data_IF_274063577719
#
_entry.id   IF_274063577719
#
_cell.length_a   1.000
_cell.length_b   1.000
_cell.length_c   1.000
_cell.angle_alpha   90.00
_cell.angle_beta   90.00
_cell.angle_gamma   90.00
#
_symmetry.space_group_name_H-M   'P 1'
#
loop_
_entity.id
_entity.type
_entity.pdbx_description
1 polymer ?
#
# COMPACT_ATOMS: atom_id res chain seq x y z
N UNK A 1 -45.87 52.74 -0.87
CA UNK A 1 -44.70 53.27 0.09
C UNK A 1 -44.43 51.65 0.84
N UNK A 2 -43.97 50.43 0.28
CA UNK A 2 -44.18 49.04 0.66
C UNK A 2 -43.10 48.54 1.46
N UNK A 3 -42.98 48.56 2.89
CA UNK A 3 -41.47 48.19 2.99
C UNK A 3 -40.97 46.64 2.92
N UNK A 4 -40.03 46.33 1.99
CA UNK A 4 -39.51 45.23 1.73
C UNK A 4 -38.45 44.77 2.84
N UNK A 5 -39.16 43.86 3.79
CA UNK A 5 -37.94 43.29 4.93
C UNK A 5 -37.70 42.26 4.08
N UNK A 6 -36.31 42.32 3.92
CA UNK A 6 -34.98 41.66 3.70
C UNK A 6 -35.53 40.14 4.82
N UNK A 7 -35.68 39.05 4.24
CA UNK A 7 -35.43 37.70 5.32
C UNK A 7 -34.07 37.57 4.81
N UNK A 8 -33.26 37.49 5.98
CA UNK A 8 -31.63 36.81 6.03
C UNK A 8 -32.15 35.34 6.41
N UNK A 9 -31.66 34.27 5.13
CA UNK A 9 -32.49 33.01 5.78
C UNK A 9 -31.15 32.46 7.16
N UNK A 10 -31.61 32.11 7.90
CA UNK A 10 -30.85 31.41 9.05
C UNK A 10 -29.17 30.70 8.75
N UNK A 11 -28.82 30.93 9.16
CA UNK A 11 -27.23 30.14 8.90
C UNK A 11 -27.21 29.00 9.36
N UNK A 12 -26.82 28.01 8.27
CA UNK A 12 -26.57 26.57 8.59
C UNK A 12 -25.91 26.28 9.63
N UNK A 13 -26.48 26.10 10.91
CA UNK A 13 -25.67 25.27 11.77
C UNK A 13 -25.20 24.26 11.64
N UNK A 14 -24.10 24.13 11.79
CA UNK A 14 -22.81 23.04 11.33
C UNK A 14 -23.05 22.12 12.47
N UNK A 15 -23.98 20.61 12.43
CA UNK A 15 -23.71 19.71 13.30
C UNK A 15 -22.32 19.71 14.06
N UNK A 16 -22.25 19.18 15.48
CA UNK A 16 -20.77 19.14 16.27
C UNK A 16 -20.59 17.97 15.68
N UNK A 17 -18.80 18.16 15.14
CA UNK A 17 -18.38 16.93 14.71
C UNK A 17 -18.28 15.73 15.46
N UNK A 18 -18.79 15.07 15.32
CA UNK A 18 -18.73 13.29 16.06
C UNK A 18 -17.44 13.56 16.89
N UNK A 19 -17.78 12.87 18.04
CA UNK A 19 -16.42 12.88 19.12
C UNK A 19 -15.37 11.98 18.85
N UNK A 20 -15.27 11.14 17.85
CA UNK A 20 -14.60 9.90 18.28
C UNK A 20 -13.80 10.12 16.31
N UNK A 21 -13.57 11.15 15.20
CA UNK A 21 -12.36 11.22 14.32
C UNK A 21 -10.95 12.30 15.10
N UNK A 22 -10.79 11.16 16.22
CA UNK A 22 -9.28 11.81 16.87
C UNK A 22 -8.26 11.52 16.21
N UNK A 23 -8.63 10.21 15.06
CA UNK A 23 -7.28 10.01 14.36
C UNK A 23 -7.22 10.61 12.68
N UNK A 24 -6.31 11.15 12.37
CA UNK A 24 -6.10 11.21 10.84
C UNK A 24 -5.06 10.64 10.23
N UNK A 25 -5.72 10.75 9.08
CA UNK A 25 -4.64 9.77 7.95
C UNK A 25 -4.20 10.70 7.10
N UNK A 26 -2.87 11.08 6.62
CA UNK A 26 -2.53 12.33 5.55
C UNK A 26 -2.70 10.44 4.43
N UNK A 27 -3.37 10.81 3.40
CA UNK A 27 -3.75 10.50 2.36
C UNK A 27 -2.79 11.05 0.69
N UNK A 28 -1.56 10.67 0.44
CA UNK A 28 -1.00 10.57 -0.43
C UNK A 28 -1.37 10.48 -1.71
N UNK A 29 -1.97 10.61 -3.09
CA UNK A 29 -2.54 10.33 -4.04
C UNK A 29 -1.72 9.44 -4.70
N UNK A 30 -0.70 8.65 -4.30
CA UNK A 30 0.24 7.40 -4.67
C UNK A 30 0.14 6.32 -3.55
N UNK A 31 -1.06 5.48 -4.61
CA UNK A 31 -1.66 4.56 -4.13
C UNK A 31 -0.88 3.90 -2.73
N UNK A 32 0.37 3.21 -2.68
CA UNK A 32 1.26 2.35 -2.59
C UNK A 32 1.43 2.89 -0.62
N UNK A 33 1.58 4.42 -1.24
CA UNK A 33 2.22 5.55 -0.25
C UNK A 33 0.94 5.55 0.90
N UNK A 34 -0.24 5.59 0.46
CA UNK A 34 -1.56 5.64 0.76
C UNK A 34 -1.90 4.62 1.62
N UNK A 35 -1.85 3.39 0.56
CA UNK A 35 -2.38 2.19 1.39
C UNK A 35 -1.27 2.12 3.19
N UNK A 36 -0.47 2.07 3.34
CA UNK A 36 0.32 1.85 4.56
C UNK A 36 -0.29 2.93 5.78
N UNK A 37 -0.50 3.99 5.38
CA UNK A 37 -0.98 4.72 6.55
C UNK A 37 -2.72 4.26 7.13
N UNK A 38 -3.57 4.53 5.91
CA UNK A 38 -4.58 3.46 5.71
C UNK A 38 -5.38 2.09 6.29
N UNK A 39 -4.03 1.28 5.74
CA UNK A 39 -4.14 -0.15 6.66
C UNK A 39 -3.85 -0.16 7.96
N UNK A 40 -2.95 0.97 8.40
CA UNK A 40 -2.63 1.20 10.06
C UNK A 40 -4.14 1.32 10.65
N UNK A 41 -4.72 2.50 9.97
CA UNK A 41 -5.92 3.17 10.48
C UNK A 41 -7.29 2.36 10.57
N UNK A 42 -7.18 1.68 9.55
CA UNK A 42 -8.24 0.57 9.59
C UNK A 42 -7.66 -0.92 10.98
N UNK A 43 -6.61 -0.77 10.78
CA UNK A 43 -6.51 -1.90 12.25
C UNK A 43 -6.17 -1.30 13.11
N UNK A 44 -6.57 -0.23 13.57
CA UNK A 44 -6.49 0.10 14.97
C UNK A 44 -8.26 0.06 14.94
N UNK A 45 -9.20 0.12 14.48
CA UNK A 45 -10.41 -0.16 14.65
C UNK A 45 -11.42 0.67 15.00
N UNK A 46 -10.73 2.16 15.03
CA UNK A 46 -11.38 3.43 15.20
C UNK A 46 -11.81 4.38 14.73
N UNK A 47 -12.47 4.97 14.75
CA UNK A 47 -12.74 6.15 13.47
C UNK A 47 -11.81 6.93 12.90
N UNK A 48 -11.89 7.03 11.74
CA UNK A 48 -10.34 8.08 11.64
C UNK A 48 -10.94 9.03 10.10
N UNK A 49 -10.32 10.22 9.94
CA UNK A 49 -10.37 11.18 9.38
C UNK A 49 -9.40 11.10 8.05
N UNK A 50 -9.45 10.94 7.00
CA UNK A 50 -8.89 10.92 5.44
C UNK A 50 -8.14 12.40 5.07
N UNK A 51 -7.20 13.05 5.23
CA UNK A 51 -6.85 14.25 5.30
C UNK A 51 -6.64 13.83 3.49
N UNK A 52 -6.62 14.39 2.12
CA UNK A 52 -6.32 13.93 1.41
C UNK A 52 -5.11 14.98 0.73
N UNK A 53 -3.76 15.01 0.13
CA UNK A 53 -3.01 15.30 -0.08
C UNK A 53 -2.96 15.57 -1.67
N UNK A 54 -3.70 16.65 -2.18
CA UNK A 54 -2.97 17.59 -3.39
C UNK A 54 -1.70 18.00 -3.48
N UNK A 55 -0.94 17.88 -4.32
CA UNK A 55 0.63 18.19 -4.09
C UNK A 55 0.59 19.05 -5.59
N UNK A 56 0.82 20.59 -5.10
CA UNK A 56 1.24 21.37 -6.26
C UNK A 56 3.46 21.36 -6.78
N UNK A 57 3.62 22.52 -7.60
CA UNK A 57 4.60 21.95 -8.38
C UNK A 57 5.66 21.92 -7.36
N UNK A 58 5.65 22.56 -6.14
CA UNK A 58 6.82 23.38 -5.05
C UNK A 58 6.65 22.17 -4.04
N UNK A 59 6.40 20.58 -4.50
CA UNK A 59 6.57 19.89 -3.12
C UNK A 59 7.82 20.04 -2.30
N UNK A 60 8.95 20.11 -3.01
CA UNK A 60 10.16 19.82 -2.86
C UNK A 60 11.01 20.79 -1.48
N UNK A 61 10.32 21.49 -1.39
CA UNK A 61 10.73 23.01 -0.72
C UNK A 61 10.01 23.05 0.88
N UNK A 62 8.81 21.84 0.63
CA UNK A 62 8.56 22.09 2.32
C UNK A 62 8.65 21.41 3.64
N UNK A 63 9.69 20.26 2.64
CA UNK A 63 10.85 19.29 3.83
C UNK A 63 11.61 20.04 4.37
N UNK A 64 12.06 21.40 3.99
CA UNK A 64 13.33 22.05 4.42
C UNK A 64 12.68 23.13 5.56
N UNK A 65 11.43 23.27 5.25
CA UNK A 65 11.25 24.06 6.83
C UNK A 65 11.45 23.38 7.81
N UNK A 66 12.00 23.74 8.78
CA UNK A 66 11.76 23.75 10.59
C UNK A 66 10.32 23.44 10.92
N UNK A 67 9.93 22.17 11.48
CA UNK A 67 9.00 22.20 12.42
C UNK A 67 7.50 22.05 11.35
N UNK A 68 8.17 21.71 10.53
CA UNK A 68 7.24 20.91 8.63
C UNK A 68 6.42 22.58 8.48
N UNK A 69 5.83 22.34 6.95
CA UNK A 69 4.93 23.13 6.10
C UNK A 69 3.58 22.45 5.94
N UNK A 70 2.78 23.31 5.27
CA UNK A 70 1.61 22.94 4.01
C UNK A 70 2.26 23.48 3.17
N UNK A 71 3.20 24.05 3.00
CA UNK A 71 3.92 24.38 1.19
C UNK A 71 3.80 23.39 -0.10
N UNK A 72 3.54 23.63 -0.75
CA UNK A 72 3.14 22.76 -2.01
C UNK A 72 1.69 21.90 -1.69
N UNK A 73 1.25 22.17 -0.72
CA UNK A 73 -0.40 21.39 -0.89
C UNK A 73 -1.12 22.62 -1.91
N UNK A 74 -1.90 21.78 -2.21
CA UNK A 74 -3.40 22.94 -2.83
C UNK A 74 -3.61 23.24 -1.77
N UNK A 75 -4.75 24.29 -2.41
CA UNK A 75 -5.79 25.45 -0.82
C UNK A 75 -6.68 23.92 -1.00
N UNK A 76 -7.32 23.16 -1.08
CA UNK A 76 -8.21 22.45 -0.79
C UNK A 76 -7.65 20.90 0.62
N UNK A 77 -6.39 20.78 0.14
CA UNK A 77 -5.94 20.06 1.43
C UNK A 77 -5.49 20.67 2.33
N UNK A 78 -4.94 22.31 2.30
CA UNK A 78 -4.58 23.20 3.37
C UNK A 78 -5.50 23.09 4.44
N UNK A 79 -6.53 23.68 3.39
CA UNK A 79 -8.38 23.24 4.17
C UNK A 79 -8.48 22.15 4.89
N UNK A 80 -8.46 21.40 4.31
CA UNK A 80 -8.82 19.81 4.95
C UNK A 80 -7.58 19.48 6.43
N UNK A 81 -6.79 19.86 6.04
CA UNK A 81 -5.32 20.11 7.18
C UNK A 81 -5.60 21.00 8.38
N UNK A 82 -7.23 21.66 8.50
CA UNK A 82 -7.02 22.41 9.35
C UNK A 82 -9.19 21.84 10.13
N UNK A 83 -8.45 22.04 11.33
CA UNK A 83 -9.65 20.89 12.05
C UNK A 83 -11.11 21.67 11.83
N UNK A 84 -12.05 21.27 11.23
CA UNK A 84 -13.45 22.15 11.25
C UNK A 84 -14.09 22.05 13.00
N UNK A 85 -13.30 21.47 14.01
CA UNK A 85 -13.74 21.13 15.24
C UNK A 85 -12.96 20.75 16.22
N UNK A 86 -12.48 19.50 16.94
CA UNK A 86 -11.33 19.14 17.57
C UNK A 86 -10.71 18.86 16.63
N UNK A 87 -8.98 19.71 17.69
CA UNK A 87 -7.95 18.74 16.57
C UNK A 87 -7.47 17.55 16.76
N UNK A 88 -6.60 17.04 15.97
CA UNK A 88 -6.72 15.70 16.07
C UNK A 88 -4.91 15.52 17.23
N UNK A 89 -6.05 13.95 17.60
CA UNK A 89 -5.01 13.60 18.48
C UNK A 89 -3.80 12.66 18.00
N UNK A 90 -4.25 11.70 16.96
CA UNK A 90 -3.21 11.03 16.29
C UNK A 90 -2.86 11.56 14.87
N UNK A 91 -1.92 11.58 14.20
CA UNK A 91 -1.66 11.56 12.73
C UNK A 91 -0.78 10.42 12.38
N UNK A 92 -1.32 9.67 11.28
CA UNK A 92 -0.96 8.94 10.44
C UNK A 92 -0.62 8.77 9.13
N UNK A 93 0.68 8.97 9.12
CA UNK A 93 1.43 9.49 7.37
C UNK A 93 2.43 8.54 6.81
N UNK A 94 2.51 8.67 5.81
CA UNK A 94 3.59 7.67 4.95
C UNK A 94 4.24 8.75 4.23
N UNK A 95 5.61 7.96 3.33
CA UNK A 95 6.27 8.93 2.58
C UNK A 95 6.68 10.36 2.70
N UNK A 96 8.04 10.88 2.54
CA UNK A 96 8.69 11.91 2.80
C UNK A 96 7.85 13.19 2.41
N UNK A 97 6.96 13.32 1.67
CA UNK A 97 6.13 14.76 1.20
C UNK A 97 5.49 14.47 2.54
N UNK A 98 4.81 14.08 2.68
CA UNK A 98 3.84 14.04 4.16
C UNK A 98 4.37 14.05 5.78
N UNK A 99 6.13 13.87 5.44
CA UNK A 99 6.65 14.02 6.81
C UNK A 99 6.08 15.87 7.31
N UNK A 100 6.55 16.33 6.13
CA UNK A 100 6.41 17.33 6.81
C UNK A 100 4.92 18.34 7.00
N UNK A 101 3.96 17.87 6.00
CA UNK A 101 2.81 18.11 6.65
C UNK A 101 2.22 17.51 8.22
N UNK A 102 2.82 15.81 8.45
CA UNK A 102 2.32 15.41 9.77
C UNK A 102 3.10 16.17 11.09
N UNK A 103 4.81 17.19 10.55
CA UNK A 103 5.56 17.31 11.70
C UNK A 103 4.55 18.88 11.70
N UNK A 104 3.89 19.90 10.92
CA UNK A 104 3.38 20.94 10.86
C UNK A 104 2.03 21.01 11.80
N UNK A 105 1.00 19.53 11.56
CA UNK A 105 0.39 19.36 12.48
C UNK A 105 0.31 18.91 14.12
N UNK A 106 1.74 18.20 13.95
CA UNK A 106 2.04 18.38 15.48
C UNK A 106 2.28 19.75 16.47
N UNK A 107 3.25 20.05 15.56
CA UNK A 107 3.80 22.17 16.24
C UNK A 107 2.10 22.30 16.22
N UNK A 108 1.30 22.56 15.54
CA UNK A 108 0.16 23.45 15.31
C UNK A 108 -1.12 22.89 16.38
N UNK A 109 -0.53 21.41 16.30
CA UNK A 109 -2.22 20.93 17.38
C UNK A 109 -1.40 20.10 18.84
N UNK A 110 -0.31 19.87 18.69
CA UNK A 110 0.07 18.82 19.76
C UNK A 110 -0.07 17.51 19.71
N UNK A 111 -0.34 17.18 18.41
CA UNK A 111 -1.03 16.04 18.35
C UNK A 111 0.19 14.06 18.41
N UNK A 112 0.03 13.52 18.31
CA UNK A 112 0.76 12.44 18.07
C UNK A 112 0.75 12.75 16.39
N UNK A 113 2.57 11.93 16.54
CA UNK A 113 2.83 11.93 14.66
C UNK A 113 3.15 10.43 14.74
N UNK A 114 2.73 9.39 14.09
CA UNK A 114 3.08 7.98 13.22
C UNK A 114 3.27 8.24 11.79
N UNK A 115 4.80 7.62 11.60
CA UNK A 115 4.97 8.17 9.85
C UNK A 115 5.87 7.02 9.33
N UNK A 116 4.78 6.45 8.34
CA UNK A 116 6.06 4.89 7.69
C UNK A 116 6.46 5.49 6.80
N UNK A 117 8.01 4.85 6.10
CA UNK A 117 8.75 4.87 5.72
C UNK A 117 9.88 6.36 6.24
N UNK A 118 11.20 6.14 5.18
CA UNK A 118 11.94 7.41 5.79
C UNK A 118 11.72 8.52 5.67
N UNK A 119 11.41 9.51 6.41
CA UNK A 119 10.83 10.66 6.53
C UNK A 119 11.43 11.81 5.88
N UNK A 120 13.13 11.94 4.80
CA UNK A 120 13.69 12.12 3.86
C UNK A 120 15.08 12.59 5.03
N UNK A 121 15.88 13.71 4.71
CA UNK A 121 16.57 13.73 5.03
C UNK A 121 16.67 15.07 6.29
N UNK A 122 15.49 15.94 5.87
CA UNK A 122 14.83 17.10 7.25
C UNK A 122 14.14 16.26 7.91
N UNK A 123 13.32 15.23 7.68
CA UNK A 123 12.47 14.86 8.99
C UNK A 123 13.58 13.62 9.45
N UNK A 124 14.89 13.19 9.24
CA UNK A 124 16.00 12.48 9.66
C UNK A 124 16.62 13.38 10.87
N UNK A 125 16.81 14.81 10.57
CA UNK A 125 17.34 15.35 11.43
C UNK A 125 16.26 16.05 12.15
N UNK A 126 15.18 16.24 12.66
CA UNK A 126 13.84 16.08 13.56
C UNK A 126 13.59 14.43 14.03
N UNK A 127 14.24 13.43 13.77
CA UNK A 127 13.44 12.41 13.75
C UNK A 127 12.63 11.71 15.22
N UNK A 128 13.60 12.47 16.26
CA UNK A 128 12.93 12.82 17.60
C UNK A 128 11.92 13.41 17.65
N UNK A 129 11.71 13.99 17.02
CA UNK A 129 10.06 14.89 17.00
C UNK A 129 8.90 14.12 16.65
N UNK A 130 8.87 12.58 15.74
CA UNK A 130 8.11 11.95 15.42
C UNK A 130 8.01 10.85 16.74
N UNK A 131 6.77 10.83 16.81
CA UNK A 131 6.36 10.05 18.40
C UNK A 131 6.23 7.70 17.83
N UNK A 132 6.36 7.80 16.78
CA UNK A 132 6.06 6.74 16.28
C UNK A 132 6.73 6.64 14.60
N UNK A 133 8.29 6.09 14.16
CA UNK A 133 8.95 6.13 12.69
C UNK A 133 8.81 4.58 12.15
N UNK A 134 7.83 3.98 11.46
CA UNK A 134 7.85 2.48 11.01
C UNK A 134 8.12 2.55 9.56
N UNK A 135 9.59 1.74 9.87
CA UNK A 135 10.91 2.22 8.88
C UNK A 135 11.57 0.73 8.18
N UNK A 136 10.52 0.44 6.91
CA UNK A 136 11.12 -1.27 6.44
C UNK A 136 13.25 -1.25 7.24
N UNK A 137 13.08 -2.62 7.42
CA UNK A 137 14.04 -3.14 7.85
C UNK A 137 15.56 -3.23 6.32
N UNK A 138 14.72 -3.48 5.57
CA UNK A 138 15.98 -3.02 3.97
C UNK A 138 16.08 -1.49 3.78
N UNK A 139 15.57 -0.75 4.81
CA UNK A 139 16.38 1.00 4.93
C UNK A 139 17.36 1.12 5.77
N UNK A 140 17.81 -0.34 6.61
CA UNK A 140 18.61 -0.25 7.65
C UNK A 140 18.44 1.05 8.65
N UNK A 141 17.04 0.68 9.42
CA UNK A 141 17.05 1.70 10.32
C UNK A 141 17.73 1.57 11.31
N UNK A 142 18.58 2.61 12.12
CA UNK A 142 18.93 3.25 13.16
C UNK A 142 18.13 2.61 14.16
N UNK A 143 18.70 1.62 15.06
CA UNK A 143 17.97 1.64 16.36
C UNK A 143 17.52 3.18 17.17
N UNK A 144 16.31 3.14 17.69
CA UNK A 144 16.34 3.99 18.91
C UNK A 144 14.65 3.61 19.10
N UNK A 145 14.02 4.81 20.45
CA UNK A 145 13.03 4.16 21.24
C UNK A 145 12.02 4.67 20.37
N UNK A 146 11.87 5.09 19.45
CA UNK A 146 10.62 5.79 17.90
C UNK A 146 10.93 5.07 16.85
N UNK A 147 11.55 4.09 16.79
CA UNK A 147 11.50 3.59 15.31
C UNK A 147 10.98 1.99 15.89
N UNK A 148 10.44 1.77 14.64
CA UNK A 148 9.64 0.34 14.78
C UNK A 148 9.79 -0.23 13.41
N UNK A 149 11.09 -1.59 13.38
CA UNK A 149 11.21 -1.90 12.03
C UNK A 149 9.87 -2.97 11.45
N UNK A 150 9.82 -2.68 9.95
CA UNK A 150 9.00 -3.87 9.43
C UNK A 150 9.41 -4.47 8.40
N UNK A 151 8.95 -5.66 8.37
CA UNK A 151 9.58 -6.24 7.37
C UNK A 151 9.17 -5.90 6.18
N UNK A 152 8.05 -6.06 5.55
CA UNK A 152 7.30 -5.55 4.43
C UNK A 152 6.89 -4.17 4.84
N UNK A 153 6.06 -3.56 3.58
CA UNK A 153 5.40 -2.25 3.76
C UNK A 153 3.90 -2.94 3.92
N UNK A 154 3.65 -1.61 5.38
CA UNK A 154 2.29 -1.86 5.68
C UNK A 154 1.09 -1.86 4.55
N UNK A 155 -0.17 -2.76 4.56
CA UNK A 155 -0.65 -2.29 3.97
C UNK A 155 -2.53 -2.56 4.01
N UNK A 156 -3.28 -2.61 3.75
CA UNK A 156 -4.90 -2.56 3.56
C UNK A 156 -5.64 -4.30 3.55
N UNK A 157 -4.52 -4.96 3.29
CA UNK A 157 -5.32 -6.51 3.45
C UNK A 157 -5.38 -6.95 4.66
N UNK A 158 -5.96 -7.47 4.98
CA UNK A 158 -6.43 -7.86 6.55
C UNK A 158 -6.82 -9.42 6.64
N UNK A 159 -6.77 -10.28 7.22
CA UNK A 159 -7.31 -11.64 6.97
C UNK A 159 -8.65 -11.50 6.52
N UNK A 160 -9.99 -10.87 7.13
CA UNK A 160 -11.16 -10.36 6.85
C UNK A 160 -11.43 -10.00 5.45
N UNK A 161 -10.55 -9.35 5.06
CA UNK A 161 -10.89 -8.59 4.11
C UNK A 161 -9.93 -9.63 2.83
N UNK A 162 -9.20 -10.50 2.69
CA UNK A 162 -8.91 -11.82 2.00
C UNK A 162 -10.13 -12.96 1.78
N UNK A 163 -10.65 -13.03 3.29
CA UNK A 163 -11.83 -14.23 3.26
C UNK A 163 -12.99 -13.53 2.72
N UNK A 164 -13.24 -12.07 2.85
CA UNK A 164 -14.45 -12.10 1.94
C UNK A 164 -14.58 -11.91 0.62
N UNK A 165 -12.82 -11.43 -0.31
CA UNK A 165 -12.83 -11.71 -1.35
C UNK A 165 -12.72 -13.03 -1.49
N UNK A 166 -12.63 -13.99 -0.40
CA UNK A 166 -12.36 -15.56 -1.48
C UNK A 166 -14.18 -15.93 -1.55
N UNK A 167 -14.44 -15.61 -0.47
CA UNK A 167 -16.02 -15.57 -0.40
C UNK A 167 -16.97 -15.29 -1.66
N UNK A 168 -16.41 -14.20 -2.07
CA UNK A 168 -17.03 -13.18 -3.58
C UNK A 168 -16.58 -13.41 -5.04
N UNK A 169 -15.31 -14.32 -4.80
CA UNK A 169 -14.80 -14.56 -6.34
C UNK A 169 -15.23 -16.54 -6.15
N UNK A 170 -15.63 -16.70 -5.15
CA UNK A 170 -15.26 -18.59 -5.07
C UNK A 170 -16.32 -19.10 -6.41
N UNK A 171 -17.19 -18.71 -6.49
CA UNK A 171 -18.44 -18.98 -8.35
C UNK A 171 -17.16 -18.61 -9.25
N UNK A 172 -17.22 -17.34 -9.18
CA UNK A 172 -16.32 -16.82 -10.67
C UNK A 172 -14.92 -17.73 -10.59
N UNK A 173 -14.67 -17.81 -9.95
CA UNK A 173 -12.79 -18.51 -10.37
C UNK A 173 -13.18 -20.29 -10.23
N UNK A 174 -14.22 -21.22 -10.11
CA UNK A 174 -14.77 -22.43 -10.04
C UNK A 174 -14.39 -22.96 -10.82
N UNK A 175 -14.81 -22.82 -11.93
CA UNK A 175 -14.21 -23.41 -13.39
C UNK A 175 -12.62 -23.45 -13.46
N UNK A 176 -11.49 -22.75 -12.76
CA UNK A 176 -10.34 -22.76 -13.17
C UNK A 176 -9.93 -23.84 -12.09
N UNK A 177 -9.35 -25.05 -12.15
CA UNK A 177 -8.36 -26.18 -11.80
C UNK A 177 -7.46 -25.27 -10.60
N UNK A 178 -6.84 -26.02 -9.81
CA UNK A 178 -6.24 -26.14 -8.83
C UNK A 178 -5.15 -26.87 -9.48
N UNK A 179 -3.76 -26.70 -8.86
CA UNK A 179 -3.49 -25.40 -8.15
C UNK A 179 -3.55 -24.20 -9.25
N UNK A 180 -4.24 -23.40 -8.23
CA UNK A 180 -4.28 -21.33 -8.78
C UNK A 180 -2.86 -21.21 -8.81
N UNK A 181 -2.30 -20.69 -10.12
CA UNK A 181 -1.36 -19.99 -9.08
C UNK A 181 -1.58 -18.33 -9.49
N UNK A 182 -1.60 -17.40 -8.74
CA UNK A 182 -1.79 -15.96 -8.90
C UNK A 182 -0.11 -15.37 -9.17
N UNK A 183 -0.14 -14.49 -10.44
CA UNK A 183 0.95 -14.31 -11.16
C UNK A 183 0.37 -12.39 -10.90
N UNK A 184 1.35 -12.11 -10.39
CA UNK A 184 1.29 -10.50 -10.12
C UNK A 184 2.22 -9.83 -10.69
N UNK A 185 1.81 -8.80 -11.83
CA UNK A 185 2.84 -8.38 -12.53
C UNK A 185 2.76 -6.71 -12.36
N UNK A 186 4.07 -6.46 -12.27
CA UNK A 186 4.40 -4.90 -11.69
C UNK A 186 4.41 -4.31 -13.12
N UNK A 187 5.56 -3.73 -12.95
CA UNK A 187 6.63 -2.63 -14.12
C UNK A 187 7.16 -1.95 -13.82
N UNK A 188 8.52 -1.55 -14.36
CA UNK A 188 9.79 -1.13 -14.31
C UNK A 188 9.55 0.40 -13.34
N UNK A 189 10.59 0.90 -12.46
CA UNK A 189 10.48 1.84 -11.55
C UNK A 189 11.78 2.79 -12.72
N UNK A 190 11.39 3.85 -12.83
CA UNK A 190 12.29 5.03 -13.20
C UNK A 190 12.55 5.10 -14.92
N UNK A 191 11.94 4.70 -15.72
CA UNK A 191 12.31 4.49 -17.55
C UNK A 191 12.99 3.41 -17.92
N UNK A 192 12.82 2.38 -17.24
CA UNK A 192 12.76 1.17 -17.67
C UNK A 192 11.31 0.55 -17.60
N UNK A 193 10.94 0.15 -19.41
CA UNK A 193 9.24 -0.30 -19.74
C UNK A 193 10.18 -1.88 -19.50
N UNK A 194 8.95 -2.61 -19.17
CA UNK A 194 8.87 -4.23 -18.95
C UNK A 194 8.80 -4.58 -20.48
N UNK A 195 9.83 -5.19 -21.23
CA UNK A 195 10.22 -5.63 -22.34
C UNK A 195 9.32 -6.76 -22.92
N UNK A 196 8.82 -6.89 -24.00
CA UNK A 196 7.73 -7.67 -23.96
C UNK A 196 8.22 -9.19 -24.17
N UNK A 197 9.12 -9.01 -24.21
CA UNK A 197 9.81 -10.17 -24.61
C UNK A 197 10.14 -11.00 -23.43
N UNK A 198 9.99 -10.41 -22.27
CA UNK A 198 10.34 -10.68 -20.62
C UNK A 198 8.80 -11.23 -19.85
N UNK A 199 8.03 -10.32 -20.23
CA UNK A 199 6.40 -10.76 -20.14
C UNK A 199 6.03 -12.01 -20.88
N UNK A 200 6.14 -11.95 -22.07
CA UNK A 200 6.16 -13.18 -22.76
C UNK A 200 6.35 -14.36 -22.27
N UNK A 201 8.00 -14.44 -21.90
CA UNK A 201 8.80 -15.65 -21.54
C UNK A 201 8.14 -16.12 -19.84
N UNK A 202 7.93 -14.30 -19.17
CA UNK A 202 7.28 -15.12 -17.65
C UNK A 202 6.07 -15.81 -18.06
N UNK A 203 4.98 -15.16 -18.55
CA UNK A 203 3.96 -15.88 -19.18
C UNK A 203 3.93 -17.12 -19.26
N UNK A 204 5.05 -17.65 -20.54
CA UNK A 204 5.49 -18.97 -20.87
C UNK A 204 5.45 -19.94 -19.53
N UNK A 205 6.46 -19.45 -18.32
CA UNK A 205 6.83 -20.23 -17.72
C UNK A 205 6.23 -20.57 -16.46
N UNK A 206 5.29 -19.65 -16.58
CA UNK A 206 3.81 -19.89 -15.42
C UNK A 206 3.13 -20.86 -16.40
N UNK A 207 2.54 -20.19 -17.48
CA UNK A 207 1.57 -21.74 -18.40
C UNK A 207 2.26 -22.49 -18.22
N UNK A 208 3.48 -23.29 -18.77
CA UNK A 208 4.00 -24.78 -18.11
C UNK A 208 3.97 -24.71 -17.18
N UNK A 209 4.17 -24.61 -16.08
CA UNK A 209 4.47 -25.04 -14.64
C UNK A 209 2.82 -25.37 -14.43
N UNK A 210 1.94 -24.38 -14.91
CA UNK A 210 0.44 -24.68 -14.26
C UNK A 210 0.15 -25.65 -14.55
N UNK A 211 0.34 -26.41 -16.53
CA UNK A 211 -0.48 -27.32 -17.47
C UNK A 211 0.28 -28.43 -16.74
N UNK A 212 1.60 -28.33 -16.04
CA UNK A 212 2.01 -29.83 -15.76
C UNK A 212 1.66 -30.51 -14.62
N UNK A 213 1.00 -29.64 -13.84
CA UNK A 213 0.14 -29.69 -12.76
C UNK A 213 -1.45 -29.96 -12.54
N UNK A 214 -1.64 -29.54 -13.60
CA UNK A 214 -3.27 -29.83 -13.84
C UNK A 214 -3.41 -28.48 -13.44
N UNK A 215 -3.29 -27.30 -13.56
CA UNK A 215 -3.79 -26.27 -12.54
C UNK A 215 -3.90 -25.21 -13.81
N UNK A 216 -4.57 -23.64 -12.62
CA UNK A 216 -4.45 -22.42 -13.43
C UNK A 216 -3.73 -21.25 -13.18
N UNK A 217 -3.79 -20.25 -14.31
CA UNK A 217 -3.96 -19.08 -13.93
C UNK A 217 -4.26 -17.65 -13.06
N UNK A 218 -4.39 -17.14 -12.45
CA UNK A 218 -4.77 -15.77 -11.63
C UNK A 218 -3.91 -15.03 -12.04
N UNK A 219 -3.66 -14.06 -13.26
CA UNK A 219 -2.86 -12.91 -13.22
C UNK A 219 -3.67 -11.43 -13.78
N UNK A 220 -2.73 -10.27 -12.92
CA UNK A 220 -3.00 -9.22 -13.02
C UNK A 220 -1.97 -8.41 -13.43
N UNK A 221 -2.28 -7.23 -14.09
CA UNK A 221 -0.91 -6.63 -14.46
C UNK A 221 -1.22 -5.27 -13.58
N UNK A 222 -0.40 -4.23 -13.69
CA UNK A 222 -0.71 -3.13 -13.55
C UNK A 222 -0.64 -1.93 -14.02
N UNK A 223 -0.71 -0.55 -13.59
CA UNK A 223 -0.07 0.54 -14.99
C UNK A 223 0.87 0.83 -15.38
N UNK A 224 1.67 -0.08 -14.46
CA UNK A 224 3.29 0.49 -15.28
C UNK A 224 3.55 -0.99 -16.17
N UNK A 225 2.80 -2.37 -15.65
CA UNK A 225 3.21 -2.87 -17.10
C UNK A 225 3.19 -2.33 -18.73
N UNK A 226 2.39 -1.76 -18.81
CA UNK A 226 2.10 -1.36 -20.21
C UNK A 226 1.05 -1.68 -20.93
N UNK A 227 1.20 -1.65 -22.28
CA UNK A 227 -0.27 -2.20 -23.21
C UNK A 227 0.66 -3.68 -23.94
N UNK A 228 1.91 -3.10 -24.46
CA UNK A 228 2.44 -4.39 -25.16
C UNK A 228 2.84 -5.28 -24.39
N UNK A 229 3.53 -5.10 -23.02
CA UNK A 229 4.32 -6.35 -22.29
C UNK A 229 2.80 -6.69 -21.87
N UNK A 230 1.49 -6.17 -21.70
CA UNK A 230 0.22 -6.67 -21.01
C UNK A 230 -0.33 -8.12 -22.23
N UNK A 231 0.18 -7.46 -23.25
CA UNK A 231 -0.67 -8.39 -24.75
C UNK A 231 0.67 -9.76 -25.12
N UNK A 232 1.80 -9.41 -24.58
CA UNK A 232 2.86 -10.24 -24.46
C UNK A 232 2.84 -11.45 -23.70
N UNK A 233 2.55 -10.56 -22.20
CA UNK A 233 1.95 -11.88 -21.04
C UNK A 233 1.03 -12.32 -21.70
N UNK A 234 -0.34 -11.91 -22.14
CA UNK A 234 -1.61 -12.44 -22.34
C UNK A 234 -1.80 -13.78 -23.49
N UNK A 235 0.07 -13.52 -24.64
CA UNK A 235 0.01 -14.72 -25.39
C UNK A 235 0.93 -15.96 -24.73
N UNK A 236 1.67 -15.19 -23.98
CA UNK A 236 2.59 -16.42 -23.45
C UNK A 236 2.18 -16.93 -22.55
N UNK A 237 0.50 -16.74 -21.54
CA UNK A 237 -0.14 -17.62 -20.98
C UNK A 237 -1.46 -18.44 -21.81
N UNK A 238 -1.38 -18.09 -23.35
CA UNK A 238 -2.20 -19.05 -23.53
C UNK A 238 -2.15 -19.94 -23.66
N UNK A 239 -1.27 -21.11 -23.70
CA UNK A 239 -1.06 -22.21 -23.39
C UNK A 239 -1.64 -23.33 -22.07
N UNK A 240 -2.23 -22.05 -21.23
CA UNK A 240 -2.80 -22.47 -19.80
C UNK A 240 -4.24 -21.89 -19.63
N UNK A 241 -4.92 -22.64 -18.87
CA UNK A 241 -6.51 -22.05 -18.70
C UNK A 241 -5.42 -21.08 -17.57
N UNK A 242 -6.25 -19.82 -17.86
CA UNK A 242 -5.77 -18.93 -17.30
C UNK A 242 -6.84 -17.33 -17.24
N UNK A 243 -7.19 -16.72 -16.28
CA UNK A 243 -8.10 -15.42 -15.80
C UNK A 243 -7.01 -14.24 -16.14
N UNK A 244 -6.69 -13.73 -16.74
CA UNK A 244 -5.77 -12.64 -17.18
C UNK A 244 -6.98 -10.78 -16.32
N UNK A 245 -6.51 -10.56 -15.73
CA UNK A 245 -7.21 -9.08 -15.39
C UNK A 245 -6.20 -8.08 -15.64
N UNK A 246 -6.39 -6.81 -16.94
CA UNK A 246 -5.38 -6.32 -17.48
C UNK A 246 -5.96 -4.94 -16.92
N UNK A 247 -4.82 -4.14 -16.57
CA UNK A 247 -5.06 -2.80 -15.57
C UNK A 247 -5.72 -2.11 -16.79
N UNK A 248 -6.70 -0.97 -15.95
CA UNK A 248 -7.53 -0.29 -16.89
C UNK A 248 -8.92 -0.99 -17.94
N UNK A 249 -9.11 -2.34 -18.00
CA UNK A 249 -9.99 -2.16 -17.97
C UNK A 249 -11.56 -2.29 -17.25
N UNK A 250 -12.17 -2.04 -17.97
CA UNK A 250 -13.94 -1.78 -17.18
C UNK A 250 -14.43 -3.15 -16.54
N UNK A 251 -14.71 -2.97 -15.13
CA UNK A 251 -15.61 -3.94 -14.28
C UNK A 251 -14.63 -3.95 -12.89
N UNK A 252 -14.86 -5.15 -12.13
CA UNK A 252 -14.67 -5.18 -10.46
C UNK A 252 -12.93 -5.38 -10.73
N UNK A 253 -11.78 -5.18 -9.95
CA UNK A 253 -10.90 -5.81 -10.12
C UNK A 253 -10.53 -7.16 -9.43
N UNK A 254 -10.28 -8.18 -9.72
CA UNK A 254 -10.17 -9.42 -9.33
C UNK A 254 -8.90 -9.52 -8.30
N UNK A 255 -8.10 -8.29 -7.84
CA UNK A 255 -7.12 -8.43 -7.57
C UNK A 255 -6.76 -9.03 -6.21
N UNK A 256 -7.73 -8.99 -5.32
CA UNK A 256 -8.20 -9.52 -4.02
C UNK A 256 -8.52 -10.98 -4.29
N UNK A 257 -9.14 -11.06 -4.42
CA UNK A 257 -9.82 -12.40 -5.10
C UNK A 257 -8.77 -13.44 -5.41
N UNK A 258 -7.85 -12.86 -6.46
CA UNK A 258 -6.40 -14.09 -7.12
C UNK A 258 -5.53 -14.28 -5.67
N UNK A 259 -5.73 -13.04 -4.58
CA UNK A 259 -4.62 -13.11 -3.71
C UNK A 259 -5.60 -13.97 -2.85
N UNK A 260 -6.44 -14.15 -2.80
CA UNK A 260 -7.48 -14.97 -1.30
C UNK A 260 -7.61 -16.63 -2.04
N UNK A 261 -7.28 -16.73 -3.57
CA UNK A 261 -7.89 -18.54 -4.06
C UNK A 261 -6.87 -19.10 -4.53
N UNK A 262 -5.21 -18.51 -4.02
CA UNK A 262 -4.01 -18.74 -4.74
C UNK A 262 -3.85 -19.92 -4.19
N UNK A 263 -3.09 -20.58 -4.84
CA UNK A 263 -2.11 -22.10 -3.91
C UNK A 263 -0.84 -21.63 -3.75
N UNK A 264 -0.30 -20.54 -5.02
CA UNK A 264 1.01 -20.63 -4.98
C UNK A 264 1.00 -18.75 -5.79
N UNK A 265 1.77 -18.22 -4.96
CA UNK A 265 1.90 -16.59 -5.38
C UNK A 265 3.24 -16.76 -6.43
N UNK A 266 3.22 -15.87 -7.56
CA UNK A 266 3.95 -15.54 -8.18
C UNK A 266 4.37 -14.33 -8.39
N UNK A 267 5.42 -13.07 -8.15
CA UNK A 267 5.43 -11.46 -8.14
C UNK A 267 6.54 -11.29 -8.19
N UNK A 268 6.36 -10.46 -9.37
CA UNK A 268 7.54 -9.43 -10.08
C UNK A 268 8.08 -8.83 -8.61
N UNK A 269 9.75 -8.49 -8.85
CA UNK A 269 10.79 -8.20 -8.05
C UNK A 269 10.33 -6.96 -7.83
N UNK A 270 9.93 -6.01 -8.85
CA UNK A 270 9.33 -4.50 -9.06
C UNK A 270 9.08 -3.80 -8.10
N UNK A 271 8.01 -4.36 -7.24
CA UNK A 271 6.71 -4.03 -6.86
C UNK A 271 6.70 -4.52 -5.31
N UNK A 272 7.26 -3.88 -4.17
CA UNK A 272 7.18 -3.35 -3.36
C UNK A 272 5.99 -3.69 -2.23
N UNK A 273 4.89 -2.94 -2.72
CA UNK A 273 3.60 -3.11 -2.47
C UNK A 273 3.24 -4.75 -2.73
N UNK A 274 3.43 -5.02 -3.97
CA UNK A 274 2.71 -6.46 -4.68
C UNK A 274 3.67 -7.81 -3.81
N UNK A 275 4.33 -7.61 -3.28
CA UNK A 275 5.58 -8.46 -3.00
C UNK A 275 4.99 -8.58 -1.41
N UNK A 276 4.71 -7.35 -0.55
CA UNK A 276 4.26 -7.20 0.82
C UNK A 276 2.68 -7.68 0.61
N UNK A 277 1.81 -7.70 -0.34
CA UNK A 277 0.77 -7.53 -0.40
C UNK A 277 0.35 -9.35 -0.45
N UNK A 278 1.20 -9.93 -1.26
CA UNK A 278 1.54 -11.40 -1.15
C UNK A 278 1.87 -12.36 0.00
N UNK A 279 3.16 -11.52 0.46
CA UNK A 279 3.30 -12.02 1.59
C UNK A 279 2.39 -11.87 2.88
N UNK A 280 0.88 -11.23 3.17
CA UNK A 280 0.00 -10.99 3.50
C UNK A 280 -0.82 -12.72 3.56
N UNK A 281 -0.89 -13.20 2.48
CA UNK A 281 -1.75 -14.92 2.00
C UNK A 281 -0.73 -15.58 2.98
N UNK A 282 -1.73 -16.75 3.44
CA UNK A 282 -0.97 -17.77 3.48
C UNK A 282 -0.22 -19.20 2.30
N UNK A 283 -0.30 -18.49 1.01
CA UNK A 283 -0.07 -18.97 -0.26
C UNK A 283 1.59 -18.99 -0.33
N UNK A 284 2.41 -19.88 -0.87
CA UNK A 284 3.42 -19.79 -1.00
C UNK A 284 4.14 -18.51 -1.78
N UNK A 285 5.16 -17.67 -1.72
CA UNK A 285 5.24 -16.45 -2.32
C UNK A 285 6.78 -16.78 -3.40
N UNK A 286 6.67 -16.67 -4.38
CA UNK A 286 7.96 -16.47 -5.39
C UNK A 286 7.90 -15.77 -6.51
N UNK A 287 9.54 -14.68 -6.58
CA UNK A 287 9.46 -13.47 -6.45
C UNK A 287 10.31 -13.68 -7.90
N UNK A 288 9.67 -13.05 -8.94
CA UNK A 288 10.28 -13.43 -9.89
C UNK A 288 10.77 -12.07 -10.90
N UNK A 289 11.73 -12.44 -12.28
CA UNK A 289 12.79 -11.25 -12.35
C UNK A 289 13.09 -10.34 -11.72
N UNK A 290 13.72 -10.37 -11.08
CA UNK A 290 14.90 -10.33 -10.30
C UNK A 290 15.70 -9.01 -10.76
N UNK A 291 15.90 -8.69 -11.63
CA UNK A 291 16.72 -8.11 -13.06
C UNK A 291 15.56 -6.55 -13.34
N UNK A 292 14.59 -7.06 -12.54
CA UNK A 292 13.40 -5.52 -12.53
C UNK A 292 13.85 -4.91 -11.24
N UNK A 293 14.28 -5.55 -10.24
CA UNK A 293 14.80 -5.04 -9.12
C UNK A 293 15.81 -4.12 -8.74
N UNK A 294 15.60 -2.54 -8.54
CA UNK A 294 16.52 -1.79 -8.03
C UNK A 294 17.37 -2.10 -7.07
N UNK A 295 18.11 -1.63 -6.26
CA UNK A 295 18.95 -1.86 -4.98
C UNK A 295 18.10 -2.10 -3.84
N UNK A 296 17.11 -0.69 -3.44
CA UNK A 296 16.23 -1.04 -2.66
C UNK A 296 15.49 -2.22 -2.73
N UNK A 297 15.16 -2.40 -3.89
CA UNK A 297 13.78 -4.18 -3.87
C UNK A 297 14.47 -5.07 -3.87
N UNK A 298 15.89 -5.07 -4.46
CA UNK A 298 16.47 -6.37 -3.58
C UNK A 298 16.83 -5.94 -2.37
N UNK A 299 17.04 -5.75 -1.77
CA UNK A 299 17.59 -5.82 0.07
C UNK A 299 15.92 -5.72 0.47
N UNK A 300 14.99 -5.52 -0.18
CA UNK A 300 13.48 -6.08 0.47
C UNK A 300 13.22 -7.72 0.28
N UNK A 301 13.55 -8.17 -1.19
CA UNK A 301 13.44 -9.32 -1.31
C UNK A 301 14.71 -10.93 -0.57
N UNK A 302 15.71 -9.61 -0.34
CA UNK A 302 16.94 -10.44 0.68
C UNK A 302 16.21 -10.75 2.06
N UNK A 303 15.82 -9.62 2.53
CA UNK A 303 14.56 -9.64 3.91
C UNK A 303 14.02 -10.51 4.22
N UNK A 304 12.86 -10.43 3.09
CA UNK A 304 11.64 -11.51 3.13
C UNK A 304 12.82 -12.77 2.78
N UNK A 305 13.79 -13.10 1.87
CA UNK A 305 13.98 -14.69 1.71
C UNK A 305 14.77 -15.42 2.85
N UNK A 306 15.24 -14.29 3.64
CA UNK A 306 15.84 -14.48 4.75
C UNK A 306 14.80 -15.21 6.14
N UNK A 307 14.00 -14.03 5.71
CA UNK A 307 12.52 -14.30 6.83
C UNK A 307 11.64 -15.52 6.60
N UNK A 308 12.05 -16.24 5.63
CA UNK A 308 11.31 -17.02 5.05
C UNK A 308 9.76 -17.04 4.58
N UNK A 309 9.79 -15.46 4.31
CA UNK A 309 8.70 -15.19 3.60
C UNK A 309 8.60 -14.99 2.12
N UNK A 310 9.03 -15.10 1.30
CA UNK A 310 9.50 -15.27 -0.32
C UNK A 310 10.76 -16.52 -0.74
N UNK A 311 10.69 -16.89 -1.64
CA UNK A 311 11.61 -17.71 -2.66
C UNK A 311 11.59 -16.95 -3.73
N UNK A 312 12.65 -17.24 -4.64
CA UNK A 312 13.09 -16.84 -6.09
C UNK A 312 12.15 -17.88 -6.96
N UNK A 313 11.68 -17.41 -8.12
CA UNK A 313 10.87 -17.95 -8.82
C UNK A 313 11.75 -18.73 -9.60
N UNK A 314 12.07 -19.84 -9.47
CA UNK A 314 12.27 -21.32 -10.51
C UNK A 314 11.62 -22.12 -11.17
N UNK A 315 11.98 -23.27 -11.60
CA UNK A 315 11.10 -23.76 -12.49
C UNK A 315 9.68 -24.29 -12.18
N UNK A 316 10.10 -24.81 -10.81
CA UNK A 316 9.65 -25.32 -9.89
C UNK A 316 8.66 -24.87 -8.73
N UNK A 317 7.25 -24.77 -8.18
CA UNK A 317 6.57 -24.47 -6.98
C UNK A 317 6.38 -25.48 -5.95
N UNK A 318 6.85 -25.40 -4.81
CA UNK A 318 6.04 -26.63 -4.28
C UNK A 318 5.49 -25.98 -2.39
N UNK A 319 4.80 -26.93 -2.17
CA UNK A 319 4.33 -26.48 -0.76
C UNK A 319 5.19 -26.15 0.51
N UNK A 320 5.26 -24.97 0.85
CA UNK A 320 6.06 -24.66 2.30
C UNK A 320 4.86 -23.76 3.03
N UNK A 321 5.01 -24.10 3.85
CA UNK A 321 4.17 -23.02 5.38
C UNK A 321 4.97 -21.96 5.66
N UNK A 322 3.98 -20.82 5.72
CA UNK A 322 4.57 -19.67 6.69
C UNK A 322 3.53 -19.15 7.43
N UNK A 323 4.24 -18.02 8.17
CA UNK A 323 3.33 -17.30 8.95
C UNK A 323 2.90 -15.87 8.16
N UNK A 324 1.39 -15.74 7.72
CA UNK A 324 1.34 -14.20 7.00
C UNK A 324 1.68 -13.26 7.52
N UNK A 325 2.73 -12.37 6.81
CA UNK A 325 3.17 -11.29 7.32
C UNK A 325 1.87 -10.10 7.62
N UNK A 326 1.68 -9.88 8.66
CA UNK A 326 0.82 -8.48 9.05
C UNK A 326 1.19 -7.24 9.40
N UNK A 327 1.76 -6.56 8.81
CA UNK A 327 2.95 -5.39 9.52
C UNK A 327 2.10 -4.03 9.50
N UNK A 328 0.73 -3.96 9.10
CA UNK A 328 -0.52 -3.21 9.49
C UNK A 328 -0.65 -3.39 10.75
N UNK A 329 -1.08 -4.82 11.54
CA UNK A 329 -1.78 -4.91 12.40
C UNK A 329 -0.79 -5.07 13.73
N UNK A 330 0.67 -5.55 13.22
CA UNK A 330 1.58 -5.15 14.12
C UNK A 330 2.45 -3.83 14.94
N UNK A 331 1.94 -2.82 14.00
CA UNK A 331 1.99 -1.30 13.76
C UNK A 331 1.09 -0.76 14.75
N UNK A 332 -0.35 -1.21 14.14
CA UNK A 332 -1.25 -0.81 15.06
C UNK A 332 -1.53 -1.22 16.15
N UNK A 333 -0.92 -2.69 16.89
CA UNK A 333 -0.59 -3.35 18.00
C UNK A 333 0.29 -2.03 19.17
N UNK A 334 1.76 -1.47 18.13
CA UNK A 334 2.23 -0.88 18.82
C UNK A 334 1.85 0.36 18.96
N UNK A 335 0.91 0.96 18.16
CA UNK A 335 0.67 2.07 18.36
C UNK A 335 -0.78 2.52 19.55
N UNK A 336 -1.57 1.28 19.89
CA UNK A 336 -1.94 1.11 21.16
C UNK A 336 -1.65 0.66 22.62
N UNK A 337 -0.28 0.10 22.37
CA UNK A 337 0.56 -0.19 23.66
C UNK A 337 1.26 1.01 23.76
N UNK A 338 1.85 2.44 22.64
CA UNK A 338 2.58 3.37 23.13
C UNK A 338 1.35 4.58 23.54
N UNK A 339 0.05 4.52 23.03
CA UNK A 339 -0.72 5.90 22.84
C UNK A 339 -2.11 5.46 22.96
N UNK A 340 -2.94 5.31 24.40
CA UNK A 340 -4.07 4.95 24.48
C UNK A 340 -5.13 6.16 23.54
N UNK A 341 -5.81 5.44 22.78
CA UNK A 341 -7.06 5.89 21.98
C UNK A 341 -8.30 6.03 22.61
N UNK A 342 -8.25 6.20 23.66
CA UNK A 342 -9.89 6.99 24.26
C UNK A 342 -10.47 8.32 23.97
#
# INVERSE_FOLDING_TARGET
MADARKMTAPAAVRAPAAPHERVWVLDDPRPGTSAQAIGIAERLGVPFRRIPLAWRWATHVAGLVPGGSLAGLASSSRQAARPGGAPPGLVISAGRRSAAVALWMKHQYGCRIVHCMSPGVAGLMHRQVFDLLVIPEHDSPKPAPNVFPVLGAPHRLSPLLLSQAETTWSERLSHLPHPRVALLVGGPVRGQDMQPAMAHALGRRVARLVTSNGGSVLASTSRRTGREATEALAAGLSPALNLLFRWGEPGENPYRGFLASADAIVVTADSVSMISEACATEAPVYVALPELAGPRHRRLIDSLVQAGQARPFEASIGPWSRVPLDEAGRVAAEIRRRFPLD
#
